data_IF_514743283853
#
_entry.id   IF_514743283853
#
_cell.length_a   1.000
_cell.length_b   1.000
_cell.length_c   1.000
_cell.angle_alpha   90.00
_cell.angle_beta   90.00
_cell.angle_gamma   90.00
#
_symmetry.space_group_name_H-M   'P 1'
#
loop_
_entity.id
_entity.type
_entity.pdbx_description
1 polymer ?
#
# COMPACT_ATOMS: atom_id res chain seq x y z
N UNK A 1 10.00 26.12 11.40
CA UNK A 1 9.69 26.20 12.47
C UNK A 1 8.38 24.25 11.70
N UNK A 2 9.54 23.01 12.54
CA UNK A 2 9.56 22.06 11.63
C UNK A 2 8.11 21.48 12.74
N UNK A 3 6.98 21.26 11.96
CA UNK A 3 5.92 20.85 12.05
C UNK A 3 5.51 19.46 12.29
N UNK A 4 6.26 19.16 13.69
CA UNK A 4 6.29 17.32 14.01
C UNK A 4 4.69 16.76 14.68
N UNK A 5 4.26 17.84 14.82
CA UNK A 5 2.55 17.54 15.66
C UNK A 5 1.85 17.32 14.39
N UNK A 6 1.77 17.88 13.37
CA UNK A 6 0.86 17.55 12.06
C UNK A 6 1.06 16.85 11.19
N UNK A 7 2.60 16.40 11.21
CA UNK A 7 2.68 15.03 10.83
C UNK A 7 2.55 13.58 11.15
N UNK A 8 2.42 13.89 12.75
CA UNK A 8 1.95 12.77 13.48
C UNK A 8 0.31 12.67 13.28
N UNK A 9 -0.33 13.73 13.15
CA UNK A 9 -1.87 13.72 12.81
C UNK A 9 -2.08 13.36 11.80
N UNK A 10 -1.39 13.50 10.88
CA UNK A 10 -1.57 13.15 9.45
C UNK A 10 -1.57 11.80 9.19
N UNK A 11 -0.40 10.84 9.83
CA UNK A 11 -0.19 9.72 9.99
C UNK A 11 -1.33 9.15 10.64
N UNK A 12 -1.72 9.34 11.88
CA UNK A 12 -2.74 8.58 12.13
C UNK A 12 -3.95 8.78 11.80
N UNK A 13 -4.34 9.51 10.70
CA UNK A 13 -5.55 10.01 9.72
C UNK A 13 -5.60 8.69 8.65
N UNK A 14 -4.47 8.97 8.51
CA UNK A 14 -4.28 8.30 7.06
C UNK A 14 -4.33 6.66 7.43
N UNK A 15 -3.67 6.25 8.79
CA UNK A 15 -3.96 5.00 9.57
C UNK A 15 -5.76 4.45 9.11
N UNK A 16 -6.04 5.23 9.97
CA UNK A 16 -7.46 5.26 10.12
C UNK A 16 -8.25 5.12 9.01
N UNK A 17 -7.92 6.01 7.85
CA UNK A 17 -8.54 5.67 6.24
C UNK A 17 -8.45 4.59 5.62
N UNK A 18 -7.16 4.37 5.71
CA UNK A 18 -6.60 2.68 5.60
C UNK A 18 -7.32 1.96 6.09
N UNK A 19 -7.63 1.90 6.74
CA UNK A 19 -8.68 0.65 7.88
C UNK A 19 -9.79 0.32 7.38
N UNK A 20 -10.33 1.72 7.13
CA UNK A 20 -11.99 1.69 6.39
C UNK A 20 -11.96 1.48 5.16
N UNK A 21 -10.46 1.85 4.34
CA UNK A 21 -10.76 1.27 2.70
C UNK A 21 -10.74 -0.21 2.73
N UNK A 22 -9.67 -0.87 3.41
CA UNK A 22 -9.50 -1.94 3.71
C UNK A 22 -10.84 -2.96 3.90
N UNK A 23 -11.54 -2.53 5.24
CA UNK A 23 -13.29 -3.38 5.69
C UNK A 23 -14.15 -2.81 4.50
N UNK A 24 -14.28 -1.34 3.86
CA UNK A 24 -15.20 -1.00 2.49
C UNK A 24 -14.67 -2.03 1.82
N UNK A 25 -13.76 -2.62 1.07
CA UNK A 25 -13.31 -3.60 0.25
C UNK A 25 -13.64 -4.68 0.24
N UNK A 26 -13.13 -5.47 1.55
CA UNK A 26 -13.60 -6.45 1.85
C UNK A 26 -15.29 -6.76 1.87
N UNK A 27 -15.82 -6.07 2.37
CA UNK A 27 -17.34 -6.18 2.46
C UNK A 27 -18.01 -6.05 0.65
N UNK A 28 -17.37 -5.37 0.28
CA UNK A 28 -17.73 -4.95 -1.52
C UNK A 28 -17.09 -6.69 -2.62
N UNK A 29 -15.79 -6.92 -2.02
CA UNK A 29 -15.85 -8.57 -2.30
C UNK A 29 -16.41 -9.33 -2.14
N UNK A 30 -17.23 -9.38 -0.93
CA UNK A 30 -17.88 -10.17 -0.53
C UNK A 30 -19.35 -10.16 -0.96
N UNK A 31 -19.78 -9.10 -1.13
CA UNK A 31 -21.45 -8.81 -1.49
C UNK A 31 -20.75 -8.98 -3.99
N UNK A 32 -19.85 -9.19 -3.79
CA UNK A 32 -19.87 -9.15 -5.72
C UNK A 32 -19.93 -10.73 -6.36
N UNK A 33 -20.07 -11.54 -5.14
CA UNK A 33 -20.05 -13.37 -5.75
C UNK A 33 -19.23 -13.63 -6.62
N UNK A 34 -18.95 -15.24 -6.25
CA UNK A 34 -18.04 -15.72 -6.90
C UNK A 34 -18.31 -16.48 -8.31
N UNK A 35 -18.48 -15.01 -9.02
CA UNK A 35 -18.55 -15.24 -10.61
C UNK A 35 -17.07 -15.24 -11.63
N UNK A 36 -16.84 -15.39 -12.54
CA UNK A 36 -15.57 -15.58 -13.39
C UNK A 36 -14.97 -14.21 -13.03
N UNK A 37 -15.01 -12.66 -12.94
CA UNK A 37 -14.55 -11.68 -13.25
C UNK A 37 -14.00 -11.41 -11.06
N UNK A 38 -13.96 -12.66 -10.45
CA UNK A 38 -13.40 -12.43 -9.27
C UNK A 38 -11.60 -12.69 -9.15
N UNK A 39 -11.29 -13.11 -10.28
CA UNK A 39 -10.31 -13.58 -10.44
C UNK A 39 -9.14 -12.61 -10.19
N UNK A 40 -9.50 -11.20 -10.73
CA UNK A 40 -8.82 -10.19 -10.83
C UNK A 40 -9.04 -8.84 -11.40
N UNK A 41 -10.29 -9.22 -12.07
CA UNK A 41 -11.08 -8.08 -12.50
C UNK A 41 -12.08 -6.95 -11.68
N UNK A 42 -12.15 -7.33 -10.57
CA UNK A 42 -12.44 -6.81 -9.19
C UNK A 42 -11.80 -5.60 -8.39
N UNK A 43 -10.86 -6.74 -7.80
CA UNK A 43 -9.40 -5.93 -7.60
C UNK A 43 -9.05 -5.09 -8.85
N UNK A 44 -9.09 -5.09 -9.63
CA UNK A 44 -8.35 -4.14 -10.56
C UNK A 44 -8.99 -2.97 -11.02
N UNK A 45 -10.23 -3.08 -10.73
CA UNK A 45 -11.32 -2.18 -11.01
C UNK A 45 -11.14 -1.26 -10.16
N UNK A 46 -11.62 -1.86 -8.49
CA UNK A 46 -10.76 -0.84 -7.62
C UNK A 46 -9.81 -0.48 -7.64
N UNK A 47 -8.55 -1.31 -7.89
CA UNK A 47 -7.26 -0.45 -7.64
C UNK A 47 -7.29 0.58 -8.47
N UNK A 48 -7.93 0.47 -9.59
CA UNK A 48 -7.64 1.70 -10.43
C UNK A 48 -8.92 2.60 -10.25
N UNK A 49 -9.66 3.03 -9.50
CA UNK A 49 -10.43 3.97 -9.05
C UNK A 49 -10.13 4.84 -8.40
N UNK A 50 -9.08 3.52 -6.95
CA UNK A 50 -8.25 4.82 -6.15
C UNK A 50 -7.61 5.13 -6.18
N UNK A 51 -6.52 5.03 -7.48
CA UNK A 51 -5.58 5.43 -8.09
C UNK A 51 -5.36 6.89 -9.02
N UNK A 52 -6.96 6.05 -9.42
CA UNK A 52 -7.24 7.59 -10.76
C UNK A 52 -7.86 8.74 -9.36
N UNK A 53 -8.56 8.27 -8.84
CA UNK A 53 -9.03 9.19 -7.54
C UNK A 53 -7.87 10.02 -6.87
N UNK A 54 -6.88 9.54 -6.51
CA UNK A 54 -6.02 9.99 -5.99
C UNK A 54 -4.84 11.13 -6.85
N UNK A 55 -5.21 10.56 -8.38
CA UNK A 55 -4.48 10.94 -9.54
C UNK A 55 -5.02 12.41 -10.13
N UNK A 56 -6.24 12.43 -9.91
CA UNK A 56 -7.50 13.67 -9.80
C UNK A 56 -7.49 14.55 -8.98
N UNK A 57 -7.48 14.10 -7.52
CA UNK A 57 -6.93 15.17 -6.59
C UNK A 57 -5.48 15.58 -6.56
N UNK A 58 -4.20 14.64 -6.67
CA UNK A 58 -3.37 15.57 -6.25
C UNK A 58 -2.96 16.61 -8.07
N UNK A 59 -3.70 15.95 -8.93
CA UNK A 59 -3.46 17.42 -10.36
C UNK A 59 -4.60 18.76 -9.75
N UNK A 60 -5.82 18.49 -9.06
CA UNK A 60 -6.31 19.44 -8.19
C UNK A 60 -5.56 20.37 -7.75
N UNK A 61 -4.83 19.52 -6.91
CA UNK A 61 -4.20 20.31 -5.46
C UNK A 61 -3.18 21.07 -6.35
N UNK A 62 -2.60 20.33 -7.19
CA UNK A 62 -1.30 20.86 -7.84
C UNK A 62 -1.07 22.16 -8.91
N UNK A 63 -2.35 21.90 -9.42
CA UNK A 63 -3.06 23.17 -10.47
C UNK A 63 -3.34 24.18 -9.46
N UNK A 64 -4.25 24.12 -8.04
CA UNK A 64 -4.31 25.53 -7.37
C UNK A 64 -3.03 26.27 -7.14
N UNK A 65 -2.07 25.03 -6.41
CA UNK A 65 -0.83 25.92 -6.14
C UNK A 65 0.40 26.05 -7.25
N UNK A 66 -0.23 26.05 -8.69
CA UNK A 66 0.73 27.04 -9.96
C UNK A 66 1.73 26.07 -9.95
N UNK A 67 1.82 24.66 -9.72
CA UNK A 67 3.39 23.87 -9.56
C UNK A 67 3.34 23.04 -10.72
N UNK A 68 1.76 23.52 -12.02
CA UNK A 68 2.30 22.43 -12.98
C UNK A 68 3.08 22.57 -14.13
N UNK A 69 4.08 23.73 -14.27
CA UNK A 69 4.73 23.92 -14.52
C UNK A 69 6.35 22.80 -14.06
N UNK A 70 6.08 22.19 -13.17
CA UNK A 70 6.94 20.87 -12.86
C UNK A 70 6.97 19.73 -13.56
N UNK A 71 5.77 19.59 -14.34
CA UNK A 71 5.59 18.49 -14.82
C UNK A 71 6.29 17.67 -16.25
N UNK A 72 7.09 19.34 -16.87
CA UNK A 72 8.54 18.90 -17.22
C UNK A 72 9.48 18.05 -16.93
N UNK A 73 9.59 17.74 -15.50
CA UNK A 73 10.38 17.11 -14.80
C UNK A 73 10.06 15.37 -15.31
N UNK A 74 8.65 15.17 -15.55
CA UNK A 74 8.60 13.59 -15.68
C UNK A 74 9.03 12.93 -16.72
N UNK A 75 9.83 13.65 -17.62
CA UNK A 75 10.99 13.34 -18.53
C UNK A 75 12.26 13.08 -18.52
N UNK A 76 12.84 13.80 -17.46
CA UNK A 76 13.83 13.28 -17.44
C UNK A 76 14.51 11.87 -16.41
N UNK A 77 15.38 11.73 -16.71
CA UNK A 77 15.76 10.40 -15.99
C UNK A 77 15.64 9.95 -14.40
N UNK A 78 15.71 11.17 -13.50
CA UNK A 78 15.03 10.82 -12.38
C UNK A 78 13.47 10.64 -12.54
N UNK A 79 12.74 11.64 -13.32
CA UNK A 79 11.11 11.53 -13.70
C UNK A 79 10.83 9.93 -13.69
N UNK A 80 11.51 9.33 -15.02
CA UNK A 80 11.39 7.78 -15.37
C UNK A 80 11.56 6.75 -14.25
N UNK A 81 12.59 7.06 -13.78
CA UNK A 81 12.47 6.52 -12.09
C UNK A 81 11.17 6.45 -11.17
N UNK A 82 10.75 7.65 -11.38
CA UNK A 82 9.55 8.48 -10.42
C UNK A 82 8.33 7.33 -10.95
N UNK A 83 8.05 7.56 -12.29
CA UNK A 83 7.52 6.96 -13.08
C UNK A 83 7.30 5.20 -12.82
N UNK A 84 8.60 4.51 -12.81
CA UNK A 84 8.55 3.32 -13.00
C UNK A 84 8.15 2.81 -11.08
N UNK A 85 8.45 3.20 -9.88
CA UNK A 85 8.39 3.55 -8.63
C UNK A 85 6.82 3.61 -8.60
N UNK A 86 6.07 4.40 -8.80
CA UNK A 86 4.91 4.98 -9.02
C UNK A 86 3.85 3.74 -9.73
N UNK A 87 4.33 3.27 -10.82
CA UNK A 87 4.13 2.21 -11.44
C UNK A 87 3.91 0.91 -10.46
N UNK A 88 5.00 0.21 -9.85
CA UNK A 88 5.52 -0.14 -8.69
C UNK A 88 4.64 -0.82 -8.12
N UNK A 89 4.86 0.88 -6.44
CA UNK A 89 3.68 1.08 -6.03
C UNK A 89 1.57 0.70 -6.50
N UNK A 90 1.80 1.64 -7.04
CA UNK A 90 0.18 1.81 -7.37
C UNK A 90 -0.26 0.71 -7.89
N UNK A 91 -0.04 0.64 -9.47
CA UNK A 91 -1.35 -0.20 -10.19
C UNK A 91 -0.48 -1.93 -9.55
N UNK A 92 1.09 -2.36 -9.87
CA UNK A 92 1.22 -3.46 -9.07
C UNK A 92 1.14 -4.26 -7.59
N UNK A 93 1.44 -3.33 -6.84
CA UNK A 93 1.19 -3.01 -5.34
C UNK A 93 0.10 -3.16 -5.06
N UNK A 94 -1.17 -2.02 -5.16
CA UNK A 94 -2.42 -2.38 -4.76
C UNK A 94 -3.00 -3.46 -5.45
N UNK A 95 -2.69 -4.10 -7.05
CA UNK A 95 -3.51 -5.01 -7.63
C UNK A 95 -3.06 -6.21 -6.15
N UNK A 96 -1.41 -6.38 -6.14
CA UNK A 96 -1.67 -7.80 -5.75
C UNK A 96 -1.50 -7.82 -3.82
N UNK A 97 -2.00 -6.18 -3.45
CA UNK A 97 -2.33 -6.37 -1.79
C UNK A 97 -3.89 -7.04 -2.23
N UNK A 98 -5.00 -6.44 -3.16
CA UNK A 98 -6.31 -6.25 -3.16
C UNK A 98 -6.77 -8.24 -3.11
N UNK A 99 -5.77 -8.59 -4.24
CA UNK A 99 -5.71 -9.98 -4.55
C UNK A 99 -5.04 -10.82 -3.40
N UNK A 100 -4.48 -10.57 -2.53
CA UNK A 100 -3.59 -11.11 -1.53
C UNK A 100 -5.42 -11.34 -0.16
N UNK A 101 -6.00 -9.83 -0.15
CA UNK A 101 -7.46 -9.82 0.55
C UNK A 101 -8.35 -10.75 0.29
N UNK A 102 -8.48 -10.87 -1.39
CA UNK A 102 -9.28 -11.95 -1.97
C UNK A 102 -9.07 -13.26 -1.12
N UNK A 103 -8.19 -13.81 -1.70
CA UNK A 103 -7.53 -14.85 -1.62
C UNK A 103 -7.30 -15.54 -0.70
N UNK A 104 -6.34 -14.88 0.48
CA UNK A 104 -6.06 -15.08 1.45
C UNK A 104 -6.93 -14.42 2.74
N UNK A 105 -7.54 -13.51 2.50
CA UNK A 105 -8.57 -12.61 3.58
C UNK A 105 -7.71 -11.56 3.89
N UNK A 106 -8.25 -10.52 4.60
CA UNK A 106 -7.93 -8.95 4.50
C UNK A 106 -7.02 -9.34 5.50
N UNK A 107 -7.14 -10.13 6.42
CA UNK A 107 -6.56 -10.33 8.21
C UNK A 107 -4.56 -10.73 7.69
N UNK A 108 -4.73 -11.81 6.58
CA UNK A 108 -3.29 -12.16 6.02
C UNK A 108 -2.96 -11.27 5.50
N UNK A 109 -3.60 -10.58 4.65
CA UNK A 109 -3.29 -9.77 3.80
C UNK A 109 -2.26 -8.71 4.53
N UNK A 110 -2.98 -8.01 5.62
CA UNK A 110 -2.66 -7.04 6.79
C UNK A 110 -1.61 -7.03 6.86
N UNK A 111 -1.50 -8.36 7.40
CA UNK A 111 -0.31 -8.87 8.78
C UNK A 111 1.11 -8.97 7.72
N UNK A 112 0.79 -9.70 6.29
CA UNK A 112 1.94 -9.09 5.35
C UNK A 112 2.53 -8.10 5.10
N UNK A 113 1.66 -7.28 5.18
CA UNK A 113 1.76 -6.04 4.16
C UNK A 113 2.78 -4.91 5.00
N UNK A 114 2.11 -5.32 6.22
CA UNK A 114 2.71 -4.28 7.44
C UNK A 114 4.08 -4.65 7.82
N UNK A 115 5.15 -5.56 6.67
CA UNK A 115 6.22 -5.79 6.51
C UNK A 115 6.87 -4.72 5.55
N UNK A 116 6.31 -4.25 4.90
CA UNK A 116 6.62 -2.69 3.91
C UNK A 116 7.99 -1.86 4.58
N UNK A 117 7.55 -1.52 5.93
CA UNK A 117 8.48 -0.88 6.46
C UNK A 117 9.70 -1.33 6.52
N UNK A 118 9.78 -2.92 7.08
CA UNK A 118 11.22 -3.60 7.19
C UNK A 118 11.81 -3.63 5.57
N UNK A 119 10.96 -3.76 4.16
CA UNK A 119 11.77 -3.69 3.06
C UNK A 119 12.05 -2.57 3.09
N UNK A 120 11.45 -0.83 2.91
CA UNK A 120 11.70 0.07 2.66
C UNK A 120 12.92 0.53 3.57
N UNK A 121 12.73 -0.05 4.89
CA UNK A 121 14.17 0.40 5.97
C UNK A 121 15.51 -0.14 4.96
N UNK A 122 15.56 -2.00 5.11
CA UNK A 122 16.22 -2.45 4.18
C UNK A 122 16.71 -1.81 2.49
N UNK A 123 16.21 -1.53 2.11
CA UNK A 123 16.10 -1.05 0.20
C UNK A 123 16.97 0.38 0.72
N UNK A 124 15.91 1.46 1.86
CA UNK A 124 16.96 2.77 2.03
C UNK A 124 18.50 2.63 2.44
N UNK A 125 18.75 1.32 3.31
CA UNK A 125 20.40 1.14 3.87
C UNK A 125 21.00 0.78 2.60
N UNK A 126 20.51 -0.41 1.94
CA UNK A 126 21.15 -1.06 1.00
C UNK A 126 21.32 -0.49 -0.15
N UNK A 127 20.62 0.57 -0.75
CA UNK A 127 21.02 1.11 -2.15
C UNK A 127 21.20 2.61 -2.02
N UNK A 128 20.66 2.98 -0.87
CA UNK A 128 20.75 4.62 -0.40
C UNK A 128 21.92 5.35 0.63
N UNK A 129 22.61 3.89 1.26
CA UNK A 129 23.67 3.82 2.14
C UNK A 129 22.73 4.27 3.55
N UNK A 130 21.51 5.07 3.60
CA UNK A 130 21.06 5.57 4.74
C UNK A 130 21.44 4.84 6.34
N UNK A 131 21.70 5.70 7.16
CA UNK A 131 22.30 5.07 8.57
C UNK A 131 20.52 4.85 9.19
N UNK A 132 20.47 3.50 9.63
CA UNK A 132 19.33 3.32 10.27
C UNK A 132 19.52 3.91 11.83
N UNK A 133 18.85 4.93 12.33
CA UNK A 133 18.79 4.74 13.95
C UNK A 133 17.90 3.95 15.00
N UNK A 134 18.42 3.87 15.98
CA UNK A 134 17.88 3.04 17.31
C UNK A 134 16.51 3.30 16.89
N UNK A 135 16.06 4.77 16.85
CA UNK A 135 14.45 5.14 16.92
C UNK A 135 13.89 4.51 15.95
N UNK A 136 14.37 4.38 14.85
CA UNK A 136 13.87 3.84 13.57
C UNK A 136 13.23 2.68 13.56
N UNK A 137 14.33 1.80 13.94
CA UNK A 137 13.97 0.28 14.26
C UNK A 137 13.47 -0.10 15.63
N UNK A 138 13.10 1.01 16.28
CA UNK A 138 12.10 0.33 17.72
C UNK A 138 10.44 0.95 16.67
N UNK A 139 10.31 2.35 16.21
CA UNK A 139 9.13 2.46 15.03
C UNK A 139 8.80 1.35 14.17
N UNK A 140 9.94 0.77 13.76
CA UNK A 140 9.44 -0.52 12.98
C UNK A 140 8.97 -1.59 12.67
N UNK A 141 9.74 -1.75 14.11
CA UNK A 141 9.44 -3.28 14.98
C UNK A 141 7.76 -3.17 15.75
N UNK A 142 6.98 -1.96 16.35
CA UNK A 142 6.43 -1.48 16.74
C UNK A 142 5.10 -1.39 15.61
N UNK A 143 5.59 -0.86 14.49
CA UNK A 143 4.20 -0.94 13.35
C UNK A 143 4.16 -2.81 12.90
N UNK A 144 5.33 -3.30 12.58
CA UNK A 144 5.01 -4.76 12.31
C UNK A 144 4.17 -5.26 13.38
N UNK A 145 4.33 -5.72 14.79
CA UNK A 145 4.13 -5.64 15.54
C UNK A 145 2.35 -6.01 16.02
N UNK A 146 2.34 -4.24 15.54
CA UNK A 146 1.02 -3.79 15.66
C UNK A 146 0.16 -4.98 14.49
N UNK A 147 0.37 -4.29 12.95
CA UNK A 147 -0.19 -5.39 11.69
C UNK A 147 -0.14 -6.71 12.04
N UNK A 148 0.76 -7.49 12.79
CA UNK A 148 0.65 -8.54 13.18
C UNK A 148 -0.39 -9.27 14.32
N UNK A 149 -0.37 -8.41 15.26
CA UNK A 149 -1.68 -8.19 16.12
C UNK A 149 -2.76 -8.24 15.93
N UNK A 150 -3.07 -7.27 14.55
CA UNK A 150 -4.38 -6.97 14.41
C UNK A 150 -4.80 -8.20 13.39
N UNK A 151 -4.14 -8.62 12.71
CA UNK A 151 -3.72 -9.95 11.39
C UNK A 151 -4.12 -11.11 12.32
N UNK A 152 -4.01 -11.33 13.63
CA UNK A 152 -4.06 -12.64 14.70
C UNK A 152 -5.53 -13.31 14.81
N UNK A 153 -6.20 -12.64 13.69
CA UNK A 153 -7.80 -13.64 13.69
C UNK A 153 -7.80 -15.12 12.74
N UNK A 154 -8.20 -15.78 13.83
CA UNK A 154 -8.32 -17.08 13.40
C UNK A 154 -9.35 -17.38 11.92
N UNK A 155 -8.97 -17.49 10.68
CA UNK A 155 -9.88 -17.68 9.67
C UNK A 155 -10.84 -18.70 9.76
N UNK A 156 -12.48 -18.34 9.62
CA UNK A 156 -13.78 -19.06 9.78
C UNK A 156 -13.51 -20.34 8.83
N UNK A 157 -12.67 -20.08 8.06
CA UNK A 157 -12.87 -21.34 6.65
C UNK A 157 -11.15 -21.22 6.37
N UNK A 158 -10.60 -22.20 6.28
CA UNK A 158 -9.24 -22.30 5.15
C UNK A 158 -9.40 -21.81 3.76
N UNK A 159 -8.92 -20.53 3.19
CA UNK A 159 -8.98 -20.06 1.82
C UNK A 159 -8.56 -21.61 0.80
N UNK A 160 -8.94 -21.81 -0.38
CA UNK A 160 -8.70 -22.86 -1.51
C UNK A 160 -7.02 -22.12 -1.86
N UNK A 161 -7.00 -21.00 -2.08
CA UNK A 161 -6.21 -19.90 -2.32
C UNK A 161 -5.27 -19.03 -1.29
N UNK A 162 -4.73 -19.97 0.01
CA UNK A 162 -4.17 -19.04 1.05
C UNK A 162 -2.94 -18.83 0.26
N UNK A 163 -1.89 -19.83 -0.28
CA UNK A 163 -0.92 -19.64 -0.21
C UNK A 163 -0.39 -18.53 -1.44
N UNK A 164 -1.31 -18.38 -2.51
CA UNK A 164 -1.48 -17.54 -3.28
C UNK A 164 -1.31 -16.40 -2.84
N UNK A 165 -2.66 -16.40 -2.44
CA UNK A 165 -2.97 -14.75 -1.29
C UNK A 165 -1.92 -14.59 -0.48
N UNK A 166 -1.27 -15.23 0.16
CA UNK A 166 -0.07 -14.57 0.88
C UNK A 166 1.25 -14.38 0.13
N UNK A 167 1.60 -14.56 -0.58
CA UNK A 167 2.48 -14.93 -1.89
C UNK A 167 2.04 -13.31 -2.90
N UNK A 168 1.25 -13.03 -3.04
CA UNK A 168 0.35 -11.54 -3.23
C UNK A 168 0.75 -10.37 -2.34
N UNK A 169 0.24 -10.62 -0.98
CA UNK A 169 0.06 -9.59 0.46
C UNK A 169 1.98 -9.75 0.08
N UNK A 170 2.74 -10.25 0.40
CA UNK A 170 4.34 -10.39 0.06
C UNK A 170 4.57 -9.68 -0.47
N UNK A 171 4.04 -9.69 -1.81
CA UNK A 171 4.57 -8.75 -3.55
C UNK A 171 4.24 -7.54 -3.09
N UNK A 172 3.03 -7.50 -2.47
CA UNK A 172 2.40 -6.23 -2.34
C UNK A 172 3.66 -5.33 -1.49
N UNK A 173 3.88 -6.11 0.07
CA UNK A 173 4.70 -5.44 0.68
C UNK A 173 6.39 -5.13 0.12
N UNK A 174 6.54 -5.60 -1.19
CA UNK A 174 7.64 -5.51 -1.61
C UNK A 174 7.84 -4.09 -2.64
N UNK A 175 6.21 -4.12 -3.40
CA UNK A 175 6.22 -2.78 -4.13
C UNK A 175 6.24 -1.88 -3.41
N UNK A 176 5.41 -1.17 -1.88
CA UNK A 176 5.25 -0.75 -1.39
C UNK A 176 6.80 -0.02 -0.82
N UNK A 177 7.56 -1.27 -0.53
CA UNK A 177 9.04 -0.99 0.16
C UNK A 177 9.68 -0.43 -0.72
N UNK A 178 9.67 -0.41 -2.04
CA UNK A 178 10.65 -0.68 -2.89
C UNK A 178 10.55 0.76 -4.06
N UNK A 179 8.78 1.72 -3.87
CA UNK A 179 8.44 2.48 -4.24
C UNK A 179 9.14 4.07 -3.96
#
# INVERSE_FOLDING_TARGET
MVRYPMWVMLGIVSGLLWGCNNYLYGVGASAAGAGLVVGIGFPLACTAVNDMSAAIFLLAVNGLRGTFRAIHTVISRSGLFLCAAALLGGPIGQLSYCLGILWAGPTYALALSALYPVVGCLLARLLLHQQVTLRMGIGIVLAVAGGVITGAVPPDSAPLLLLPGMACALLAALCWGGE
#
